data_IF_863170045835
#
_entry.id   IF_863170045835
#
_cell.length_a   1.000
_cell.length_b   1.000
_cell.length_c   1.000
_cell.angle_alpha   90.00
_cell.angle_beta   90.00
_cell.angle_gamma   90.00
#
_symmetry.space_group_name_H-M   'P 1'
#
loop_
_entity.id
_entity.type
_entity.pdbx_description
1 polymer ?
#
# COMPACT_ATOMS: atom_id res chain seq x y z
N UNK A 1 -2.01 10.58 -2.17
CA UNK A 1 -2.88 9.47 -2.09
C UNK A 1 -2.05 7.83 -2.80
N UNK A 2 -1.70 6.96 -1.98
CA UNK A 2 -0.74 5.65 -2.61
C UNK A 2 -1.81 4.60 -2.37
N UNK A 3 -2.26 3.76 -3.28
CA UNK A 3 -2.81 2.57 -3.69
C UNK A 3 -1.84 1.78 -4.11
N UNK A 4 -2.75 0.31 -3.51
CA UNK A 4 -1.84 -1.10 -3.71
C UNK A 4 -2.00 -0.86 -5.33
N UNK A 5 -0.87 -1.65 -5.94
CA UNK A 5 -1.18 -2.51 -6.88
C UNK A 5 -1.35 -4.10 -7.29
N UNK A 6 -2.50 -4.50 -7.39
CA UNK A 6 -3.78 -3.98 -7.50
C UNK A 6 -4.39 -3.86 -6.65
N UNK A 7 -5.45 -3.15 -6.60
CA UNK A 7 -6.42 -2.86 -5.49
C UNK A 7 -7.80 -3.00 -6.01
N UNK A 8 -9.45 -2.90 -4.99
CA UNK A 8 -10.04 -2.97 -5.84
C UNK A 8 -10.82 -1.76 -6.38
N UNK A 9 -11.38 -1.47 -7.59
CA UNK A 9 -11.30 -0.75 -8.42
C UNK A 9 -11.75 0.73 -8.42
N UNK A 10 -12.84 0.55 -7.43
CA UNK A 10 -13.58 1.81 -7.51
C UNK A 10 -12.53 2.72 -6.26
N UNK A 11 -11.17 2.28 -5.47
CA UNK A 11 -10.40 3.15 -4.50
C UNK A 11 -10.02 4.14 -6.00
N UNK A 12 -9.84 3.76 -6.94
CA UNK A 12 -9.54 4.62 -8.25
C UNK A 12 -10.72 5.85 -8.55
N UNK A 13 -11.88 5.34 -8.62
CA UNK A 13 -13.19 6.60 -9.06
C UNK A 13 -13.34 7.05 -7.50
N UNK A 14 -13.00 6.91 -6.68
CA UNK A 14 -13.62 7.74 -5.15
C UNK A 14 -11.98 8.81 -5.24
N UNK A 15 -11.07 8.50 -5.77
CA UNK A 15 -10.00 9.47 -4.67
C UNK A 15 -9.52 10.30 -6.37
N UNK A 16 -10.15 10.20 -7.78
CA UNK A 16 -10.44 10.88 -8.61
C UNK A 16 -11.79 11.53 -8.73
N UNK A 17 -12.68 11.46 -8.18
CA UNK A 17 -13.92 12.35 -7.89
C UNK A 17 -13.93 12.82 -6.68
N UNK A 18 -13.01 12.81 -6.02
CA UNK A 18 -12.38 13.84 -5.03
C UNK A 18 -11.14 14.67 -5.58
N UNK A 19 -11.19 14.84 -6.37
CA UNK A 19 -9.92 15.31 -6.62
C UNK A 19 -8.37 15.17 -6.46
N UNK A 20 -8.51 14.23 -5.35
CA UNK A 20 -7.40 13.80 -5.11
C UNK A 20 -6.05 12.75 -6.05
N UNK A 21 -4.99 13.37 -5.89
CA UNK A 21 -3.68 13.22 -6.70
C UNK A 21 -3.46 11.45 -6.01
N UNK A 22 -3.57 10.64 -7.14
CA UNK A 22 -3.13 9.04 -6.80
C UNK A 22 -1.83 8.73 -7.12
N UNK A 23 -1.24 7.78 -6.64
CA UNK A 23 0.14 7.11 -6.83
C UNK A 23 -0.13 5.73 -6.23
N UNK A 24 0.52 4.92 -6.80
CA UNK A 24 0.38 3.35 -6.67
C UNK A 24 1.70 2.97 -5.75
N UNK A 25 1.82 1.94 -4.99
CA UNK A 25 2.46 1.34 -4.40
C UNK A 25 2.73 -0.15 -4.68
N UNK A 26 4.02 -1.14 -4.86
CA UNK A 26 4.22 -2.13 -5.29
C UNK A 26 3.32 -3.04 -3.83
N UNK A 27 2.62 -3.99 -4.30
CA UNK A 27 1.92 -5.05 -2.73
C UNK A 27 1.88 -6.39 -3.94
N UNK A 28 1.20 -6.81 -4.63
CA UNK A 28 1.30 -7.91 -5.60
C UNK A 28 2.46 -8.56 -5.99
N UNK A 29 3.15 -9.89 -6.07
CA UNK A 29 3.75 -10.39 -6.88
C UNK A 29 2.91 -11.38 -7.85
N UNK A 30 3.10 -11.63 -8.78
CA UNK A 30 2.73 -12.31 -9.73
C UNK A 30 3.51 -14.00 -9.87
N UNK A 31 5.07 -13.15 -9.61
CA UNK A 31 5.57 -14.66 -9.87
C UNK A 31 5.20 -15.69 -8.25
N UNK A 32 5.66 -15.35 -7.68
CA UNK A 32 5.57 -15.73 -6.19
C UNK A 32 4.35 -16.01 -5.51
N UNK A 33 2.78 -14.91 -6.33
CA UNK A 33 1.39 -15.26 -5.96
C UNK A 33 1.62 -14.72 -4.47
N UNK A 34 2.52 -14.06 -4.11
CA UNK A 34 2.96 -13.31 -2.38
C UNK A 34 2.92 -11.88 -2.55
N UNK A 35 2.85 -11.34 -1.14
CA UNK A 35 3.13 -9.83 -0.96
C UNK A 35 4.34 -9.56 -1.61
N UNK A 36 4.52 -8.55 -2.35
CA UNK A 36 5.72 -7.92 -3.09
C UNK A 36 6.93 -7.05 -1.47
N UNK A 37 6.73 -7.63 -0.75
CA UNK A 37 7.19 -6.88 0.94
C UNK A 37 8.45 -5.86 0.53
N UNK A 38 9.20 -6.33 0.10
CA UNK A 38 10.39 -5.61 0.08
C UNK A 38 10.22 -4.10 -0.62
N UNK A 39 9.51 -4.61 -2.06
CA UNK A 39 9.16 -3.19 -3.00
C UNK A 39 8.19 -2.12 -2.13
N UNK A 40 7.14 -2.99 -1.64
CA UNK A 40 5.97 -2.10 -0.60
C UNK A 40 6.81 -1.24 0.52
N UNK A 41 8.39 -1.79 1.48
CA UNK A 41 9.48 -1.05 2.59
C UNK A 41 9.77 0.14 1.60
N UNK A 42 10.52 -0.58 0.58
CA UNK A 42 10.92 0.70 -0.38
C UNK A 42 10.42 1.84 -1.14
N UNK A 43 8.74 1.86 -1.54
CA UNK A 43 7.95 2.62 -1.84
C UNK A 43 7.46 3.73 -0.78
N UNK A 44 7.66 2.89 0.55
CA UNK A 44 7.20 3.92 1.62
C UNK A 44 8.29 4.83 1.99
N UNK A 45 9.31 4.03 2.42
CA UNK A 45 10.43 4.84 2.65
C UNK A 45 10.77 6.16 1.71
N UNK A 46 10.69 6.00 0.28
CA UNK A 46 11.05 6.70 -0.78
C UNK A 46 9.33 8.02 -1.26
N UNK A 47 8.37 7.80 -0.34
CA UNK A 47 7.23 8.70 -0.45
C UNK A 47 8.05 10.08 0.17
N UNK A 48 7.29 10.90 -0.37
CA UNK A 48 7.40 12.28 0.01
C UNK A 48 6.69 12.15 1.39
N UNK A 49 7.29 13.19 2.62
CA UNK A 49 6.50 13.65 3.95
C UNK A 49 5.31 13.76 3.52
N UNK A 50 4.55 13.15 4.92
CA UNK A 50 3.10 13.32 4.85
C UNK A 50 2.44 13.23 3.54
N UNK A 51 3.06 11.97 2.83
CA UNK A 51 2.13 11.03 2.20
C UNK A 51 0.82 10.24 2.70
N UNK A 52 -0.20 10.01 2.08
CA UNK A 52 -1.26 9.49 2.70
C UNK A 52 -0.82 7.69 1.75
N UNK A 53 -1.63 6.57 2.42
CA UNK A 53 -1.48 4.80 2.04
C UNK A 53 -3.15 4.59 2.18
N UNK A 54 -3.09 4.04 1.16
CA UNK A 54 -4.70 3.23 1.57
C UNK A 54 -4.42 1.83 1.61
N UNK A 55 -4.49 1.41 3.00
CA UNK A 55 -4.34 -0.28 3.35
C UNK A 55 -5.38 -0.83 3.24
N UNK A 56 -5.36 -2.41 3.10
CA UNK A 56 -6.28 -3.05 3.36
C UNK A 56 -5.78 -4.09 4.39
N UNK A 57 -6.00 -4.13 6.03
CA UNK A 57 -5.68 -4.48 7.08
C UNK A 57 -5.72 -6.06 6.89
N UNK A 58 -6.58 -6.40 6.02
CA UNK A 58 -6.76 -8.18 5.71
C UNK A 58 -7.95 -8.80 4.86
N UNK A 59 -7.93 -9.46 3.53
CA UNK A 59 -8.54 -9.90 2.81
C UNK A 59 -8.69 -9.04 1.86
N UNK A 60 -7.39 -8.83 1.70
CA UNK A 60 -6.75 -7.76 -0.06
C UNK A 60 -7.70 -7.98 -1.05
N UNK A 61 -8.18 -7.36 -1.46
CA UNK A 61 -9.24 -7.34 -2.76
C UNK A 61 -8.37 -6.57 -4.03
N UNK A 62 -8.13 -7.25 -4.83
CA UNK A 62 -8.35 -8.62 -5.78
C UNK A 62 -7.79 -9.90 -4.88
N UNK A 63 -6.37 -9.73 -4.82
CA UNK A 63 -5.57 -10.77 -4.60
C UNK A 63 -5.48 -11.87 -3.44
N UNK A 64 -6.11 -11.24 -2.17
CA UNK A 64 -6.73 -12.44 -1.30
C UNK A 64 -5.07 -12.23 -0.11
N UNK A 65 -4.26 -11.77 -0.25
CA UNK A 65 -2.75 -11.74 -0.13
C UNK A 65 -2.69 -10.34 0.74
N UNK A 66 -2.67 -11.01 2.30
CA UNK A 66 -2.53 -10.15 3.36
C UNK A 66 -1.04 -10.20 4.07
N UNK A 67 -0.58 -8.75 4.87
CA UNK A 67 1.09 -8.94 5.11
C UNK A 67 0.14 -10.11 6.31
N UNK A 68 1.70 -10.88 6.71
CA UNK A 68 1.23 -11.59 8.26
C UNK A 68 2.10 -10.65 9.29
N UNK A 69 2.00 -10.98 10.40
CA UNK A 69 2.26 -9.77 12.15
C UNK A 69 3.23 -9.54 12.22
N UNK A 70 4.33 -10.22 11.52
CA UNK A 70 5.72 -9.08 11.48
C UNK A 70 5.75 -8.21 10.49
N UNK A 71 5.38 -8.70 9.14
CA UNK A 71 5.24 -7.28 8.26
C UNK A 71 4.49 -6.59 8.67
N UNK A 72 4.03 -6.06 9.54
CA UNK A 72 2.63 -5.40 9.96
C UNK A 72 3.33 -4.52 11.18
N UNK A 73 4.27 -5.14 11.37
CA UNK A 73 5.30 -4.36 12.78
C UNK A 73 6.12 -3.74 12.08
N UNK A 74 6.67 -4.45 10.64
CA UNK A 74 7.74 -3.62 10.29
C UNK A 74 6.85 -2.44 9.25
N UNK A 75 5.81 -2.46 9.03
CA UNK A 75 5.09 -1.36 7.65
C UNK A 75 4.98 -0.56 8.85
N UNK A 76 4.16 -0.52 9.70
CA UNK A 76 3.77 0.74 11.40
C UNK A 76 5.41 1.04 11.70
N UNK A 77 5.97 0.43 11.69
CA UNK A 77 7.18 0.98 12.45
C UNK A 77 7.99 2.22 11.44
N UNK A 78 7.90 1.83 9.87
CA UNK A 78 8.41 2.72 8.86
C UNK A 78 7.39 3.89 8.49
N UNK A 79 5.99 3.16 8.60
CA UNK A 79 5.26 4.83 8.69
C UNK A 79 5.44 5.85 9.45
N UNK A 80 5.96 5.13 10.90
CA UNK A 80 6.49 6.13 11.94
C UNK A 80 7.06 6.88 11.82
N UNK A 81 8.75 6.24 11.12
CA UNK A 81 9.86 7.03 11.07
C UNK A 81 10.30 7.82 9.62
N UNK A 82 8.89 7.44 8.90
CA UNK A 82 8.97 7.90 7.49
C UNK A 82 8.09 9.66 7.29
N UNK A 83 7.35 9.30 8.77
CA UNK A 83 6.17 11.12 8.84
C UNK A 83 5.11 10.21 8.20
N UNK A 84 4.48 8.94 7.83
CA UNK A 84 3.52 8.62 6.73
C UNK A 84 2.75 8.72 7.74
N UNK A 85 0.90 8.75 6.89
CA UNK A 85 -0.10 8.74 8.03
C UNK A 85 -1.08 7.97 7.25
#
# INVERSE_FOLDING_TARGET
MFLPMPTWSNHHDIWRDSQVCTRTYHYYDPGTKGLRFQALVNDIKNAPDRSFFLLHPCAHNPTGVDPNYEQWKEISHIFKVSGIT
#
